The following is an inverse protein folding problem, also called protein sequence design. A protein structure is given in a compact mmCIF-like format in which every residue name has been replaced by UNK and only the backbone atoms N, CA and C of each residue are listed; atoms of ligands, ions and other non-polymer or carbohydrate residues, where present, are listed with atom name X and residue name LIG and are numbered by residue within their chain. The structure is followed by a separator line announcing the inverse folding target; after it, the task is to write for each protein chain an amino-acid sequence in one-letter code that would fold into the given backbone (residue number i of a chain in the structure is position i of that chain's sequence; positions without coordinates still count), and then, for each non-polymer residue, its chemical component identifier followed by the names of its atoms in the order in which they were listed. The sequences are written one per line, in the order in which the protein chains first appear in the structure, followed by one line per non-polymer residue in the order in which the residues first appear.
data_IF_367377364258
#
_entry.id   IF_367377364258
#
_cell.length_a   1.000
_cell.length_b   1.000
_cell.length_c   1.000
_cell.angle_alpha   90.00
_cell.angle_beta   90.00
_cell.angle_gamma   90.00
#
_symmetry.space_group_name_H-M   'P 1'
#
loop_
_entity.id
_entity.type
_entity.pdbx_description
1 polymer ?
#
# COMPACT_ATOMS: atom_id res chain seq x y z
N UNK A 1 -12.77 6.72 -17.85
CA UNK A 1 -11.44 5.89 -18.18
C UNK A 1 -11.69 4.43 -18.31
N UNK A 2 -11.14 3.83 -18.61
CA UNK A 2 -11.26 2.58 -19.31
C UNK A 2 -10.65 1.41 -17.87
N UNK A 3 -11.09 0.85 -16.87
CA UNK A 3 -10.63 0.34 -15.77
C UNK A 3 -9.66 -0.60 -16.38
N UNK A 4 -7.94 -0.77 -16.13
CA UNK A 4 -7.30 -1.88 -16.45
C UNK A 4 -7.32 -2.96 -16.08
N UNK A 5 -7.88 -3.77 -16.97
CA UNK A 5 -8.80 -5.17 -16.31
C UNK A 5 -7.39 -6.06 -16.76
N UNK A 6 -6.85 -6.41 -15.98
CA UNK A 6 -5.65 -7.57 -15.76
C UNK A 6 -6.14 -9.10 -16.10
N UNK A 7 -5.80 -9.79 -17.03
CA UNK A 7 -5.84 -11.46 -16.73
C UNK A 7 -5.20 -11.79 -15.53
N UNK A 8 -6.14 -12.80 -15.11
CA UNK A 8 -5.35 -13.28 -13.64
C UNK A 8 -5.95 -14.50 -13.86
N UNK A 9 -6.51 -15.38 -15.03
CA UNK A 9 -7.44 -16.65 -15.06
C UNK A 9 -5.64 -17.50 -15.14
N UNK A 10 -5.72 -18.67 -15.00
CA UNK A 10 -4.46 -19.64 -14.39
C UNK A 10 -3.39 -18.88 -13.39
N UNK A 11 -3.54 -18.03 -12.69
CA UNK A 11 -2.89 -17.51 -11.95
C UNK A 11 -3.22 -17.95 -9.98
N UNK A 12 -1.94 -17.70 -9.46
CA UNK A 12 -2.54 -18.21 -7.84
C UNK A 12 -2.85 -16.88 -7.44
N UNK A 13 -3.30 -15.75 -7.90
CA UNK A 13 -3.13 -14.04 -7.97
C UNK A 13 -5.01 -13.73 -7.58
N UNK A 14 -5.29 -13.72 -6.48
CA UNK A 14 -6.40 -12.79 -6.42
C UNK A 14 -6.51 -11.62 -6.43
N UNK A 15 -7.62 -10.77 -6.92
CA UNK A 15 -7.98 -9.04 -6.45
C UNK A 15 -7.62 -9.09 -4.89
N UNK A 16 -7.11 -7.93 -4.43
CA UNK A 16 -7.31 -7.50 -3.04
C UNK A 16 -8.61 -6.59 -2.76
N UNK A 17 -9.33 -6.72 -2.09
CA UNK A 17 -10.39 -5.97 -1.21
C UNK A 17 -9.97 -5.08 0.01
N UNK A 18 -10.88 -3.93 0.35
CA UNK A 18 -11.47 -3.33 1.13
C UNK A 18 -10.78 -3.79 2.69
N UNK A 19 -11.55 -4.91 2.20
CA UNK A 19 -11.25 -5.70 3.95
C UNK A 19 -9.63 -6.58 3.92
N UNK A 20 -9.00 -6.60 2.85
CA UNK A 20 -7.87 -7.08 3.21
C UNK A 20 -6.31 -6.28 3.51
N UNK A 21 -7.19 -4.84 3.59
CA UNK A 21 -6.45 -3.61 3.47
C UNK A 21 -4.79 -3.96 4.15
N UNK A 22 -5.25 -4.48 5.72
CA UNK A 22 -4.02 -4.97 6.52
C UNK A 22 -3.13 -6.02 5.97
N UNK A 23 -3.50 -7.09 5.63
CA UNK A 23 -2.52 -8.33 4.89
C UNK A 23 -1.82 -7.30 3.73
N UNK A 24 -2.52 -6.86 2.70
CA UNK A 24 -1.81 -6.17 1.54
C UNK A 24 -0.78 -5.21 2.57
N UNK A 25 -1.08 -4.23 3.00
CA UNK A 25 -0.08 -3.66 4.13
C UNK A 25 0.93 -4.42 4.57
N UNK A 26 0.70 -5.21 5.25
CA UNK A 26 1.32 -5.59 5.97
C UNK A 26 2.80 -6.45 5.45
N UNK A 27 2.13 -7.48 4.25
CA UNK A 27 3.27 -8.01 3.44
C UNK A 27 3.99 -6.80 2.65
N UNK A 28 3.18 -6.02 2.31
CA UNK A 28 4.60 -4.91 1.53
C UNK A 28 5.04 -4.47 2.81
N UNK A 29 4.92 -3.94 3.57
CA UNK A 29 5.87 -3.34 4.73
C UNK A 29 6.85 -4.09 5.16
N UNK A 30 6.88 -4.97 5.46
CA UNK A 30 7.65 -6.63 5.61
C UNK A 30 8.68 -6.58 4.57
N UNK A 31 8.02 -6.36 3.00
CA UNK A 31 9.35 -6.49 2.04
C UNK A 31 10.01 -5.56 1.85
N UNK A 32 9.76 -4.34 2.23
CA UNK A 32 10.33 -3.30 2.31
C UNK A 32 11.24 -2.86 3.23
N UNK A 33 11.02 -3.52 4.73
CA UNK A 33 11.25 -3.13 6.10
C UNK A 33 13.28 -2.37 6.02
N UNK A 34 13.65 -3.50 5.09
CA UNK A 34 15.35 -2.97 4.97
C UNK A 34 15.82 -1.99 3.72
N UNK A 35 14.58 -1.60 2.98
CA UNK A 35 15.33 -0.90 2.08
C UNK A 35 15.33 0.14 2.17
N UNK A 36 17.06 0.69 1.13
CA UNK A 36 17.51 1.79 2.05
C UNK A 36 16.58 3.03 1.58
N UNK A 37 15.77 3.16 0.37
CA UNK A 37 14.74 4.53 0.61
C UNK A 37 13.71 4.58 1.68
N UNK A 38 13.01 3.29 1.59
CA UNK A 38 12.57 3.59 2.79
C UNK A 38 12.55 3.59 4.09
N UNK A 39 14.22 3.17 4.99
CA UNK A 39 14.29 3.14 6.02
C UNK A 39 15.55 4.64 5.98
N UNK A 40 15.54 5.55 5.07
CA UNK A 40 16.02 6.53 5.07
C UNK A 40 14.78 7.72 5.28
N UNK A 41 13.32 7.53 4.17
CA UNK A 41 12.39 8.18 4.71
C UNK A 41 11.71 8.13 5.77
N UNK A 42 11.47 7.10 6.27
CA UNK A 42 10.55 6.54 7.83
C UNK A 42 11.58 5.91 8.55
N UNK A 43 12.48 5.95 8.88
CA UNK A 43 13.59 4.77 9.69
C UNK A 43 13.48 3.69 10.48
N UNK A 44 11.94 3.68 10.91
CA UNK A 44 11.62 2.18 11.72
C UNK A 44 10.78 1.71 11.06
N UNK A 45 10.74 0.42 10.97
CA UNK A 45 9.60 -0.52 10.89
C UNK A 45 7.98 0.15 11.02
N UNK A 46 8.04 0.22 12.03
CA UNK A 46 6.75 0.54 12.27
C UNK A 46 6.10 1.98 11.64
N UNK A 47 7.04 2.16 11.07
CA UNK A 47 7.04 4.13 9.93
C UNK A 47 6.76 3.56 9.18
N UNK A 48 7.53 2.70 8.87
CA UNK A 48 7.26 2.44 7.36
C UNK A 48 5.61 1.77 7.00
N UNK A 49 5.64 0.58 8.17
CA UNK A 49 4.11 -0.03 8.21
C UNK A 49 3.16 0.89 8.39
N UNK A 50 3.18 1.45 9.29
CA UNK A 50 2.36 2.83 9.44
C UNK A 50 2.15 3.38 7.59
N UNK A 51 2.89 3.83 7.23
CA UNK A 51 2.66 4.28 5.51
C UNK A 51 2.23 3.91 4.68
N UNK A 52 2.57 2.26 4.39
CA UNK A 52 1.89 1.66 3.52
C UNK A 52 0.65 1.42 4.36
N UNK A 53 0.09 1.08 5.33
CA UNK A 53 -1.27 1.03 5.64
C UNK A 53 -1.94 2.20 5.40
N UNK A 54 -1.67 3.62 5.79
CA UNK A 54 -2.45 4.65 5.14
C UNK A 54 -2.85 4.96 3.78
N UNK A 55 -1.36 4.26 2.69
CA UNK A 55 -1.66 4.08 0.95
C UNK A 55 -2.04 3.61 1.49
N UNK A 56 -2.32 2.14 0.84
CA UNK A 56 -2.99 0.99 0.91
C UNK A 56 -4.78 1.07 0.74
N UNK A 57 -5.02 1.91 1.95
CA UNK A 57 -6.54 1.43 2.54
C UNK A 57 -6.93 3.62 1.67
N UNK A 58 -6.13 4.27 1.81
CA UNK A 58 -7.05 5.65 0.94
C UNK A 58 -6.36 6.01 0.15
N UNK A 59 -5.25 5.08 -0.84
CA UNK A 59 -5.18 5.49 -2.10
C UNK A 59 -5.03 3.96 -3.33
N UNK A 60 -4.43 2.89 -2.73
CA UNK A 60 -4.40 2.27 -3.49
C UNK A 60 -5.54 0.94 -3.78
N UNK A 61 -6.77 0.73 -2.67
CA UNK A 61 -7.43 0.06 -2.60
C UNK A 61 -8.59 0.97 -2.87
N UNK A 62 -8.83 2.05 -3.01
CA UNK A 62 -9.83 2.61 -3.64
C UNK A 62 -9.80 2.77 -5.46
N UNK A 63 -8.65 3.35 -5.55
CA UNK A 63 -8.21 3.90 -6.69
C UNK A 63 -7.31 3.18 -7.90
N UNK A 64 -6.95 1.69 -7.19
CA UNK A 64 -5.74 1.19 -7.92
C UNK A 64 -5.99 -0.11 -8.34
N UNK A 65 -5.27 -0.90 -8.73
CA UNK A 65 -5.45 -2.12 -8.96
C UNK A 65 -4.35 -2.88 -7.90
N UNK A 66 -4.94 -3.76 -7.26
CA UNK A 66 -4.20 -4.59 -5.69
C UNK A 66 -4.56 -5.92 -5.77
N UNK A 67 -3.45 -7.02 -5.78
CA UNK A 67 -3.34 -8.29 -5.88
C UNK A 67 -3.22 -8.84 -4.73
N UNK A 68 -3.21 -9.66 -4.32
CA UNK A 68 -2.47 -10.57 -3.12
C UNK A 68 -2.14 -12.43 -3.66
N UNK A 69 -1.31 -12.47 -3.39
CA UNK A 69 -0.88 -14.29 -3.36
C UNK A 69 -0.46 -14.96 -2.05
N UNK A 70 -2.08 -15.59 -1.63
CA UNK A 70 -1.80 -16.08 -0.64
C UNK A 70 -1.55 -15.21 0.47
N UNK A 71 -0.81 -15.63 1.66
CA UNK A 71 -0.29 -14.47 2.44
C UNK A 71 1.08 -14.29 2.43
N UNK A 72 1.62 -14.22 1.67
CA UNK A 72 3.03 -13.97 1.10
C UNK A 72 3.29 -12.83 0.22
N UNK A 73 2.67 -12.74 -0.84
CA UNK A 73 2.57 -11.97 -1.89
C UNK A 73 1.95 -10.92 -1.96
N UNK A 74 1.74 -9.83 -2.38
CA UNK A 74 1.18 -8.43 -2.42
C UNK A 74 2.10 -7.39 -3.81
N UNK A 75 0.83 -6.64 -4.03
CA UNK A 75 1.10 -5.56 -5.07
C UNK A 75 -0.06 -4.86 -5.20
N UNK A 76 0.61 -3.45 -5.47
CA UNK A 76 -0.25 -2.19 -5.52
C UNK A 76 -0.15 -1.61 -6.61
N UNK A 77 -1.17 -1.00 -7.49
CA UNK A 77 -0.83 -0.13 -8.85
C UNK A 77 -1.51 0.67 -8.75
N UNK A 78 -1.07 2.00 -9.25
CA UNK A 78 -2.25 2.99 -9.74
C UNK A 78 -2.15 2.79 -11.45
N UNK A 79 -3.42 3.52 -11.88
CA UNK A 79 -3.24 3.29 -13.73
C UNK A 79 -2.34 4.58 -13.65
N UNK A 80 -1.51 4.74 -15.36
CA UNK A 80 -1.32 5.52 -15.67
C UNK A 80 -2.27 6.86 -15.31
N UNK A 81 -1.26 8.17 -15.46
CA UNK A 81 -2.02 9.36 -15.16
C UNK A 81 -2.76 9.60 -13.60
N UNK A 82 -2.82 8.56 -12.92
CA UNK A 82 -3.45 8.83 -11.69
C UNK A 82 -2.49 9.21 -10.58
N UNK A 83 -2.62 10.70 -10.19
CA UNK A 83 -1.98 10.59 -9.03
C UNK A 83 -2.47 10.07 -7.40
N UNK A 84 -1.12 9.90 -6.71
CA UNK A 84 -1.67 9.65 -5.63
C UNK A 84 -2.25 10.28 -4.89
N UNK A 85 -3.44 10.46 -5.10
CA UNK A 85 -4.50 12.07 -4.21
C UNK A 85 -4.20 11.62 -2.64
N UNK A 86 -3.13 12.34 -2.15
CA UNK A 86 -3.37 12.59 -0.84
C UNK A 86 -3.99 13.72 -0.54
N UNK A 87 -5.45 13.65 -0.63
CA UNK A 87 -6.08 14.25 0.20
C UNK A 87 -5.75 15.35 1.90
N UNK A 88 -6.22 16.41 1.97
CA UNK A 88 -5.47 17.01 3.14
C UNK A 88 -5.51 15.70 4.61
N UNK A 89 -6.82 15.01 4.45
CA UNK A 89 -7.08 14.57 5.19
C UNK A 89 -6.00 13.13 5.83
N UNK A 90 -5.76 12.30 4.56
CA UNK A 90 -4.91 11.72 3.98
C UNK A 90 -3.46 12.04 5.15
N UNK A 91 -3.11 13.21 3.91
CA UNK A 91 -2.05 13.71 4.93
C UNK A 91 -1.49 13.67 6.39
N UNK A 92 -2.94 14.38 6.75
CA UNK A 92 -3.19 14.37 8.55
C UNK A 92 -2.80 13.12 8.99
N UNK A 93 -3.38 12.06 8.41
CA UNK A 93 -3.20 10.57 9.05
C UNK A 93 -2.03 10.02 8.78
N UNK A 94 -1.19 10.25 7.31
CA UNK A 94 0.07 9.73 7.42
C UNK A 94 0.98 10.34 7.95
N UNK A 95 1.73 11.88 8.35
CA UNK A 95 1.63 12.51 9.37
C UNK A 95 1.72 12.05 10.57
N UNK A 96 0.57 12.11 11.13
CA UNK A 96 -0.01 11.15 12.61
C UNK A 96 0.70 9.78 12.70
N UNK A 97 0.46 9.09 12.01
CA UNK A 97 1.15 8.09 11.73
C UNK A 97 2.45 8.17 12.35
N UNK A 98 3.23 8.86 11.42
CA UNK A 98 5.00 9.18 11.56
C UNK A 98 5.36 9.39 12.56
N UNK A 99 4.52 10.72 13.69
CA UNK A 99 4.65 10.96 14.76
C UNK A 99 4.63 9.62 15.88
N UNK A 100 3.54 9.09 16.20
CA UNK A 100 3.30 8.26 16.66
C UNK A 100 4.22 6.89 16.63
N UNK A 101 4.58 6.87 15.25
CA UNK A 101 5.42 5.45 15.08
C UNK A 101 7.18 5.51 14.76
N UNK A 102 7.44 6.96 14.40
CA UNK A 102 8.57 7.88 13.90
C UNK A 102 9.17 8.49 15.34
N UNK A 103 10.19 7.89 15.80
CA UNK A 103 11.20 8.19 16.93
C UNK A 103 12.43 7.67 16.97
#
# INVERSE_FOLDING_TARGET
MARMKIDLDQSGLRPASMSDWRLLSDITAEAFADDPVNTWVFGKFNAIRSAFRVMSRAIYLPYGQCYLHGDGGATMWLPPGEEAGFSNWTMAKFALGQLLNGA
#
